data_IF_542084222948
#
_entry.id   IF_542084222948
#
_cell.length_a   1.000
_cell.length_b   1.000
_cell.length_c   1.000
_cell.angle_alpha   90.00
_cell.angle_beta   90.00
_cell.angle_gamma   90.00
#
_symmetry.space_group_name_H-M   'P 1'
#
loop_
_entity.id
_entity.type
_entity.pdbx_description
1 polymer ?
#
# COMPACT_ATOMS: atom_id res chain seq x y z
N UNK A 1 -10.20 -18.53 23.00
CA UNK A 1 -10.30 -19.51 22.01
C UNK A 1 -10.48 -18.58 20.96
N UNK A 2 -10.46 -19.19 19.90
CA UNK A 2 -10.21 -18.68 18.08
C UNK A 2 -11.22 -17.70 17.79
N UNK A 3 -12.89 -18.07 18.20
CA UNK A 3 -14.00 -17.51 18.20
C UNK A 3 -14.22 -15.88 18.71
N UNK A 4 -13.51 -16.37 20.23
CA UNK A 4 -13.18 -14.87 21.17
C UNK A 4 -12.22 -14.02 20.49
N UNK A 5 -11.37 -14.80 19.64
CA UNK A 5 -10.19 -13.73 18.85
C UNK A 5 -10.62 -13.18 18.16
N UNK A 6 -11.74 -13.90 17.03
CA UNK A 6 -11.54 -13.58 15.91
C UNK A 6 -13.05 -12.43 16.43
N UNK A 7 -13.73 -12.21 17.49
CA UNK A 7 -14.77 -11.41 17.37
C UNK A 7 -13.99 -9.80 18.06
N UNK A 8 -13.26 -9.81 18.68
CA UNK A 8 -12.17 -9.06 19.11
C UNK A 8 -11.23 -8.03 17.99
N UNK A 9 -10.64 -9.10 17.22
CA UNK A 9 -10.27 -8.80 16.56
C UNK A 9 -10.72 -7.97 15.22
N UNK A 10 -11.97 -7.93 14.84
CA UNK A 10 -12.46 -7.78 13.76
C UNK A 10 -11.66 -6.20 14.09
N UNK A 11 -12.15 -5.42 15.05
CA UNK A 11 -12.27 -3.82 14.76
C UNK A 11 -10.59 -3.53 14.65
N UNK A 12 -9.81 -4.17 15.34
CA UNK A 12 -8.65 -4.33 15.01
C UNK A 12 -8.51 -4.54 13.23
N UNK A 13 -8.90 -5.76 12.69
CA UNK A 13 -8.76 -5.91 11.13
C UNK A 13 -9.15 -5.20 10.40
N UNK A 14 -10.11 -4.43 10.76
CA UNK A 14 -10.65 -3.56 9.78
C UNK A 14 -9.79 -2.18 9.91
N UNK A 15 -9.31 -1.56 10.90
CA UNK A 15 -8.47 -0.54 11.28
C UNK A 15 -7.25 -0.89 10.61
N UNK A 16 -6.51 -2.13 10.29
CA UNK A 16 -5.62 -2.51 9.59
C UNK A 16 -5.86 -2.47 7.92
N UNK A 17 -6.37 -2.95 7.95
CA UNK A 17 -7.29 -2.84 6.34
C UNK A 17 -7.46 -0.91 5.93
N UNK A 18 -7.21 -0.21 6.76
CA UNK A 18 -7.27 1.00 6.82
C UNK A 18 -6.30 1.87 6.53
N UNK A 19 -5.34 1.17 7.58
CA UNK A 19 -4.15 1.67 7.80
C UNK A 19 -3.20 1.17 6.17
N UNK A 20 -3.82 -0.13 5.89
CA UNK A 20 -3.10 -0.45 4.55
C UNK A 20 -3.49 0.49 3.70
N UNK A 21 -4.50 0.93 3.64
CA UNK A 21 -5.00 1.93 2.44
C UNK A 21 -4.04 3.42 2.34
N UNK A 22 -3.87 3.66 3.72
CA UNK A 22 -3.68 4.77 4.06
C UNK A 22 -1.95 5.03 3.83
N UNK A 23 -0.94 3.96 4.15
CA UNK A 23 0.42 3.60 3.96
C UNK A 23 0.62 3.12 2.36
N UNK A 24 -0.06 2.64 1.65
CA UNK A 24 -0.44 2.50 0.30
C UNK A 24 0.02 3.90 -0.10
N UNK A 25 -1.13 4.65 -0.34
CA UNK A 25 -1.43 5.88 -0.82
C UNK A 25 0.27 6.88 -0.61
N UNK A 26 0.87 7.18 0.94
CA UNK A 26 1.85 7.49 1.62
C UNK A 26 3.00 7.09 0.97
N UNK A 27 3.14 5.96 0.25
CA UNK A 27 4.60 5.02 -0.27
C UNK A 27 4.23 5.70 -1.64
N UNK A 28 3.16 5.44 -2.21
CA UNK A 28 3.24 6.25 -3.87
C UNK A 28 3.53 7.23 -3.93
N UNK A 29 2.74 8.48 -2.66
CA UNK A 29 3.49 9.77 -3.36
C UNK A 29 4.69 9.92 -2.48
N UNK A 30 5.02 9.39 -1.61
CA UNK A 30 6.68 9.27 -1.11
C UNK A 30 7.74 9.37 -2.74
N UNK A 31 7.79 8.00 -3.62
CA UNK A 31 8.58 7.23 -4.34
C UNK A 31 8.28 8.50 -5.38
N UNK A 32 7.14 8.79 -5.90
CA UNK A 32 6.88 9.27 -7.04
C UNK A 32 7.26 11.41 -6.59
N UNK A 33 7.37 11.70 -5.30
CA UNK A 33 8.07 12.60 -5.07
C UNK A 33 9.83 12.73 -5.11
N UNK A 34 10.00 11.75 -4.69
CA UNK A 34 11.82 11.20 -4.78
C UNK A 34 11.97 11.34 -6.58
N UNK A 35 11.14 10.36 -6.89
CA UNK A 35 11.45 10.71 -8.55
C UNK A 35 11.37 11.73 -9.31
N UNK A 36 10.83 12.68 -9.07
CA UNK A 36 10.34 13.94 -9.36
C UNK A 36 11.83 14.81 -9.33
N UNK A 37 11.95 14.87 -7.45
CA UNK A 37 13.42 15.43 -6.83
C UNK A 37 14.48 15.05 -7.84
N UNK A 38 14.57 13.68 -8.13
CA UNK A 38 15.33 12.90 -8.98
C UNK A 38 15.76 13.91 -10.24
N UNK A 39 14.68 13.21 -11.16
CA UNK A 39 14.69 14.20 -12.36
C UNK A 39 15.14 16.16 -11.96
N UNK A 40 14.74 16.73 -11.18
CA UNK A 40 15.42 17.33 -11.28
C UNK A 40 16.91 17.70 -10.63
N UNK A 41 17.15 17.16 -9.91
CA UNK A 41 18.69 17.59 -9.44
C UNK A 41 19.41 16.93 -10.27
N UNK A 42 19.38 15.69 -11.04
CA UNK A 42 20.01 15.47 -12.05
C UNK A 42 19.92 16.24 -13.67
N UNK A 43 18.92 16.91 -13.52
CA UNK A 43 18.95 17.79 -14.64
C UNK A 43 19.97 17.99 -15.00
N UNK A 44 20.90 18.25 -16.34
CA UNK A 44 21.63 18.38 -17.25
C UNK A 44 22.93 17.46 -17.09
N UNK A 45 22.88 16.36 -16.16
CA UNK A 45 23.50 15.39 -15.75
C UNK A 45 23.53 14.15 -17.01
N UNK A 46 24.24 14.07 -17.87
CA UNK A 46 23.99 13.30 -18.78
C UNK A 46 25.07 11.75 -18.95
N UNK A 47 25.78 11.98 -18.20
CA UNK A 47 26.56 10.61 -18.36
C UNK A 47 26.09 9.40 -18.28
N UNK A 48 26.36 8.06 -18.48
CA UNK A 48 26.32 6.70 -18.76
C UNK A 48 25.78 6.52 -17.18
N UNK A 49 26.48 6.61 -16.40
CA UNK A 49 26.71 6.98 -14.54
C UNK A 49 24.97 6.88 -14.26
N UNK A 50 24.83 8.28 -14.57
CA UNK A 50 23.64 8.94 -14.33
C UNK A 50 22.34 8.28 -15.52
N UNK A 51 22.26 8.09 -16.66
CA UNK A 51 21.24 7.32 -17.59
C UNK A 51 20.86 6.21 -16.54
N UNK A 52 21.92 5.72 -16.12
CA UNK A 52 21.97 4.12 -15.37
C UNK A 52 20.91 4.10 -14.15
N UNK A 53 21.34 4.94 -13.63
CA UNK A 53 20.76 5.49 -11.87
C UNK A 53 19.22 5.82 -12.54
N UNK A 54 19.34 6.74 -12.85
CA UNK A 54 17.92 7.10 -13.54
C UNK A 54 16.83 6.53 -14.08
N UNK A 55 17.02 5.49 -14.72
CA UNK A 55 16.93 4.08 -15.18
C UNK A 55 15.90 2.89 -13.99
N UNK A 56 17.34 2.97 -13.53
CA UNK A 56 16.93 1.92 -11.93
C UNK A 56 16.15 2.49 -11.10
N UNK A 57 15.79 3.35 -11.00
CA UNK A 57 14.94 4.29 -9.82
C UNK A 57 13.75 4.20 -10.31
N UNK A 58 13.63 4.53 -11.90
CA UNK A 58 12.45 4.43 -12.91
C UNK A 58 11.52 2.86 -12.33
N UNK A 59 12.44 1.93 -12.94
CA UNK A 59 12.15 0.60 -12.54
C UNK A 59 11.69 0.48 -11.07
N UNK A 60 11.98 1.11 -10.37
CA UNK A 60 11.94 0.63 -8.45
C UNK A 60 10.66 1.70 -8.72
N UNK A 61 10.48 2.80 -8.88
CA UNK A 61 9.35 3.26 -8.83
C UNK A 61 7.77 2.65 -9.58
N UNK A 62 8.44 2.13 -10.45
CA UNK A 62 7.34 1.07 -10.96
C UNK A 62 6.98 0.37 -10.56
N UNK A 63 8.01 -0.73 -9.37
CA UNK A 63 7.52 -1.89 -8.37
C UNK A 63 6.96 -1.38 -7.02
N UNK A 64 7.37 -0.45 -7.03
CA UNK A 64 6.78 0.31 -5.60
C UNK A 64 4.91 0.84 -5.57
N UNK A 65 4.74 1.02 -7.20
CA UNK A 65 3.42 1.21 -7.47
C UNK A 65 2.90 0.08 -7.58
N UNK A 66 3.33 -1.07 -7.94
CA UNK A 66 2.83 -2.48 -7.93
C UNK A 66 2.56 -2.76 -6.90
N UNK A 67 3.21 -2.86 -5.66
CA UNK A 67 3.01 -2.97 -4.04
C UNK A 67 1.96 -1.97 -4.10
N UNK A 68 1.88 -0.89 -3.60
CA UNK A 68 0.82 -0.03 -2.90
C UNK A 68 -0.55 -0.24 -3.56
N UNK A 69 -0.33 -0.71 -4.96
CA UNK A 69 -2.11 -1.68 -5.82
C UNK A 69 -2.18 -2.82 -5.04
N UNK A 70 -1.33 -3.48 -4.54
CA UNK A 70 -1.31 -4.82 -3.95
C UNK A 70 -1.93 -4.86 -2.64
N UNK A 71 -1.67 -3.42 -2.19
CA UNK A 71 -1.82 -3.46 -0.60
C UNK A 71 -3.08 -2.54 -0.29
N UNK A 72 -4.04 -2.12 -1.45
CA UNK A 72 -4.83 -1.58 -1.65
C UNK A 72 -5.82 -2.55 -1.87
N UNK A 73 -5.65 -3.68 -2.72
CA UNK A 73 -5.73 -4.37 -2.83
C UNK A 73 -6.59 -5.71 -1.81
N UNK A 74 -5.45 -6.03 -0.76
CA UNK A 74 -5.53 -6.37 0.69
C UNK A 74 -6.40 -5.85 1.24
N UNK A 75 -6.71 -3.80 1.38
CA UNK A 75 -7.05 -3.34 2.22
C UNK A 75 -8.35 -3.36 1.89
N UNK A 76 -9.18 -3.75 0.62
CA UNK A 76 -10.48 -4.17 -0.15
C UNK A 76 -10.28 -5.57 0.46
N UNK A 77 -9.53 -6.21 0.79
CA UNK A 77 -10.35 -7.77 0.53
C UNK A 77 -10.49 -7.88 2.23
N UNK A 78 -9.79 -7.26 3.51
CA UNK A 78 -9.86 -7.19 4.67
C UNK A 78 -11.41 -6.55 5.13
N UNK A 79 -11.48 -5.49 4.19
CA UNK A 79 -12.44 -4.43 4.32
C UNK A 79 -14.07 -5.16 4.19
N UNK A 80 -13.96 -6.26 3.00
CA UNK A 80 -14.63 -6.95 2.89
C UNK A 80 -15.18 -7.97 3.82
N UNK A 81 -13.89 -8.64 3.87
CA UNK A 81 -14.01 -9.78 4.96
C UNK A 81 -14.27 -9.71 6.47
N UNK A 82 -13.92 -8.50 6.71
CA UNK A 82 -14.79 -7.51 8.42
C UNK A 82 -16.37 -7.40 8.12
N UNK A 83 -16.54 -6.94 6.99
CA UNK A 83 -18.44 -6.69 6.72
C UNK A 83 -18.98 -7.83 6.50
N UNK A 84 -18.31 -9.10 5.95
CA UNK A 84 -19.01 -10.50 5.79
C UNK A 84 -19.06 -11.18 7.57
N UNK A 85 -18.00 -10.58 8.09
CA UNK A 85 -17.68 -11.53 9.52
C UNK A 85 -18.94 -10.15 10.46
N UNK A 86 -18.70 -8.88 10.22
CA UNK A 86 -19.90 -8.43 10.77
C UNK A 86 -21.71 -8.95 10.85
N UNK A 87 -22.14 -9.20 9.40
CA UNK A 87 -23.07 -9.56 9.27
C UNK A 87 -23.28 -11.26 9.29
N UNK A 88 -22.26 -12.08 9.37
CA UNK A 88 -22.39 -13.21 10.73
C UNK A 88 -22.80 -13.07 11.70
N UNK A 89 -21.90 -12.08 12.36
CA UNK A 89 -22.02 -11.85 13.83
C UNK A 89 -23.57 -11.29 14.32
N UNK A 90 -24.25 -9.89 13.40
CA UNK A 90 -25.08 -9.63 13.62
C UNK A 90 -26.55 -10.65 13.19
N UNK A 91 -26.39 -11.45 12.15
CA UNK A 91 -27.38 -12.17 11.59
C UNK A 91 -27.52 -13.73 12.36
N UNK A 92 -26.57 -13.59 13.63
CA UNK A 92 -26.31 -14.96 14.18
C UNK A 92 -28.00 -14.59 15.26
N UNK A 93 -28.28 -15.92 15.24
CA UNK A 93 -29.68 -16.56 15.56
C UNK A 93 -29.78 -17.04 17.04
#
# INVERSE_FOLDING_TARGET
MAQEVGVRDISALKQFGSDLKRLSEQLATAFHAAESKMHHVCEGWNDNVNVKFMNDFQKNVKEIDKIAINMQDFSKFITKSCELLEMYRNNRF
#
